data_IF_337639570590
#
_entry.id   IF_337639570590
#
_cell.length_a   1.000
_cell.length_b   1.000
_cell.length_c   1.000
_cell.angle_alpha   90.00
_cell.angle_beta   90.00
_cell.angle_gamma   90.00
#
_symmetry.space_group_name_H-M   'P 1'
#
loop_
_entity.id
_entity.type
_entity.pdbx_description
1 polymer ?
#
# COMPACT_ATOMS: atom_id res chain seq x y z
N UNK A 1 18.78 -17.29 -40.28
CA UNK A 1 17.30 -16.08 -40.17
C UNK A 1 16.37 -17.01 -39.35
N UNK A 2 15.90 -16.46 -38.47
CA UNK A 2 15.80 -15.41 -37.65
C UNK A 2 16.04 -16.19 -35.87
N UNK A 3 16.37 -16.48 -34.91
CA UNK A 3 16.75 -16.56 -33.90
C UNK A 3 16.88 -15.40 -32.66
N UNK A 4 17.27 -14.36 -33.00
CA UNK A 4 17.40 -13.00 -32.28
C UNK A 4 16.43 -12.39 -31.76
N UNK A 5 15.05 -12.37 -32.52
CA UNK A 5 14.17 -11.49 -32.09
C UNK A 5 13.53 -11.98 -31.22
N UNK A 6 12.85 -13.00 -30.64
CA UNK A 6 12.38 -13.88 -29.72
C UNK A 6 12.90 -13.78 -28.27
N UNK A 7 14.43 -13.40 -28.09
CA UNK A 7 14.95 -12.85 -26.97
C UNK A 7 14.95 -11.28 -26.46
N UNK A 8 14.81 -10.06 -27.68
CA UNK A 8 14.49 -9.18 -27.53
C UNK A 8 13.29 -8.74 -26.82
N UNK A 9 12.36 -9.59 -27.05
CA UNK A 9 10.95 -9.19 -26.61
C UNK A 9 10.61 -9.83 -25.48
N UNK A 10 11.22 -10.54 -25.23
CA UNK A 10 10.99 -11.47 -23.82
C UNK A 10 11.50 -10.53 -22.41
N UNK A 11 12.92 -9.94 -22.94
CA UNK A 11 13.96 -9.05 -21.96
C UNK A 11 12.64 -7.51 -21.92
N UNK A 12 12.12 -7.22 -22.91
CA UNK A 12 11.85 -5.87 -23.36
C UNK A 12 10.04 -5.84 -22.47
N UNK A 13 9.39 -6.69 -22.70
CA UNK A 13 8.73 -7.71 -21.74
C UNK A 13 8.46 -7.39 -19.98
N UNK A 14 9.47 -8.21 -19.82
CA UNK A 14 9.84 -8.23 -18.77
C UNK A 14 9.89 -7.01 -17.81
N UNK A 15 11.42 -6.30 -18.74
CA UNK A 15 11.66 -4.97 -18.24
C UNK A 15 10.67 -3.96 -18.01
N UNK A 16 9.38 -4.02 -19.05
CA UNK A 16 8.01 -3.10 -18.82
C UNK A 16 7.16 -3.61 -17.62
N UNK A 17 6.79 -5.01 -17.19
CA UNK A 17 6.11 -5.26 -16.39
C UNK A 17 6.97 -4.95 -14.83
N UNK A 18 8.38 -4.77 -14.92
CA UNK A 18 9.03 -4.59 -13.65
C UNK A 18 8.68 -3.01 -13.75
N UNK A 19 8.50 -2.31 -14.29
CA UNK A 19 8.75 -0.81 -14.07
C UNK A 19 7.23 -0.34 -13.79
N UNK A 20 6.32 -1.22 -14.43
CA UNK A 20 5.17 -0.52 -14.24
C UNK A 20 4.96 -1.22 -12.72
N UNK A 21 4.95 -2.02 -12.00
CA UNK A 21 4.88 -2.83 -10.89
C UNK A 21 5.50 -1.81 -9.38
N UNK A 22 6.65 -1.14 -10.06
CA UNK A 22 7.18 -0.30 -9.19
C UNK A 22 6.34 1.35 -8.79
N UNK A 23 5.62 1.44 -10.08
CA UNK A 23 4.56 2.15 -10.33
C UNK A 23 3.31 2.18 -9.06
N UNK A 24 2.81 1.07 -9.88
CA UNK A 24 1.90 0.71 -8.47
C UNK A 24 2.27 0.71 -7.38
N UNK A 25 3.41 0.02 -6.98
CA UNK A 25 3.74 -0.24 -5.33
C UNK A 25 3.98 1.58 -4.71
N UNK A 26 4.82 2.73 -5.26
CA UNK A 26 5.15 3.71 -4.95
C UNK A 26 3.46 4.03 -5.31
N UNK A 27 2.82 4.42 -5.75
CA UNK A 27 0.85 4.84 -5.65
C UNK A 27 0.33 3.97 -4.41
N UNK A 28 0.62 3.03 -4.44
CA UNK A 28 -0.32 2.46 -3.28
C UNK A 28 0.64 3.16 -2.10
N UNK A 29 1.84 3.22 -1.64
CA UNK A 29 2.96 3.91 -0.59
C UNK A 29 2.08 4.90 -0.45
N UNK A 30 2.07 5.79 -1.87
CA UNK A 30 1.51 7.36 -1.59
C UNK A 30 0.31 7.27 -0.56
N UNK A 31 -1.03 6.81 -1.70
CA UNK A 31 -2.47 6.39 -0.98
C UNK A 31 -2.60 6.41 0.16
N UNK A 32 -2.10 5.54 0.89
CA UNK A 32 -1.61 4.61 2.11
C UNK A 32 -1.43 6.28 3.16
N UNK A 33 -0.27 6.85 2.62
CA UNK A 33 0.56 7.51 3.22
C UNK A 33 -0.29 9.03 3.46
N UNK A 34 -1.09 9.06 2.53
CA UNK A 34 -2.23 10.22 2.04
C UNK A 34 -3.29 10.13 3.22
N UNK A 35 -3.87 8.37 3.21
CA UNK A 35 -4.77 8.16 4.44
C UNK A 35 -4.00 8.15 5.89
N UNK A 36 -2.85 7.82 6.11
CA UNK A 36 -2.33 7.98 7.64
C UNK A 36 -2.39 9.70 7.73
N UNK A 37 -2.17 10.19 7.12
CA UNK A 37 -1.88 11.62 7.35
C UNK A 37 -3.17 12.43 7.26
N UNK A 38 -4.20 11.98 6.57
CA UNK A 38 -5.64 12.69 7.04
C UNK A 38 -6.12 12.04 8.24
N UNK A 39 -6.00 10.60 8.54
CA UNK A 39 -6.42 9.89 9.96
C UNK A 39 -5.76 10.75 10.98
N UNK A 40 -4.66 10.85 10.93
CA UNK A 40 -3.64 11.91 11.88
C UNK A 40 -4.59 13.30 12.01
N UNK A 41 -4.51 14.07 10.85
CA UNK A 41 -5.25 15.24 10.93
C UNK A 41 -6.75 15.43 10.91
N UNK A 42 -7.37 14.38 11.23
CA UNK A 42 -8.75 14.32 11.18
C UNK A 42 -9.54 14.86 10.11
N UNK A 43 -8.60 14.75 8.56
CA UNK A 43 -9.34 15.27 7.44
C UNK A 43 -9.74 13.75 6.70
N UNK A 44 -10.60 14.50 5.54
CA UNK A 44 -11.26 13.86 4.36
C UNK A 44 -10.38 12.30 4.29
N UNK A 45 -10.32 11.11 4.42
CA UNK A 45 -9.79 10.34 3.79
C UNK A 45 -9.67 10.22 1.90
N UNK A 46 -8.71 9.60 1.53
CA UNK A 46 -8.50 9.69 -0.15
C UNK A 46 -9.68 8.70 -0.34
N UNK A 47 -10.23 8.95 -1.40
CA UNK A 47 -11.62 8.28 -1.86
C UNK A 47 -11.34 6.99 -2.85
N UNK A 48 -9.70 6.92 -3.21
CA UNK A 48 -8.89 5.48 -3.37
C UNK A 48 -8.69 4.40 -2.80
N UNK A 49 -9.65 4.55 -1.86
CA UNK A 49 -9.83 3.41 -0.73
C UNK A 49 -10.98 2.80 -0.09
N UNK A 50 -11.26 2.16 -0.66
CA UNK A 50 -12.78 1.37 -0.34
C UNK A 50 -12.18 0.50 1.06
N UNK A 51 -13.09 0.90 1.96
CA UNK A 51 -13.11 -0.23 2.96
C UNK A 51 -14.18 -1.05 3.49
N UNK A 52 -14.40 -2.23 2.46
CA UNK A 52 -15.69 -3.13 2.61
C UNK A 52 -16.10 -3.58 4.05
N UNK A 53 -15.63 -3.36 5.39
CA UNK A 53 -16.15 -3.67 6.79
C UNK A 53 -15.43 -2.08 7.46
N UNK A 54 -16.80 -1.53 7.99
CA UNK A 54 -16.58 -0.64 8.49
C UNK A 54 -14.97 -0.11 10.06
N UNK A 55 -15.32 -1.51 10.41
CA UNK A 55 -14.52 -1.60 11.75
C UNK A 55 -13.18 -1.45 11.10
N UNK A 56 -12.55 -2.43 9.64
CA UNK A 56 -11.41 -1.58 8.98
C UNK A 56 -11.28 -0.48 9.00
N UNK A 57 -11.83 0.26 8.51
CA UNK A 57 -11.33 1.78 8.53
C UNK A 57 -11.35 2.23 10.19
N UNK A 58 -12.14 2.00 11.02
CA UNK A 58 -12.16 2.74 12.76
C UNK A 58 -10.91 2.06 13.04
N UNK A 59 -10.38 0.64 13.11
CA UNK A 59 -9.24 0.13 13.17
C UNK A 59 -8.20 1.05 12.45
N UNK A 60 -8.26 1.27 11.55
CA UNK A 60 -6.90 1.71 10.76
C UNK A 60 -6.59 3.21 11.59
N UNK A 61 -7.96 4.28 11.85
CA UNK A 61 -7.80 5.61 12.08
C UNK A 61 -7.41 5.85 13.45
N UNK A 62 -7.75 4.75 14.38
CA UNK A 62 -7.82 4.43 16.04
C UNK A 62 -6.05 4.04 15.93
N UNK A 63 -5.85 3.52 15.04
CA UNK A 63 -4.33 2.96 15.18
C UNK A 63 -2.66 4.03 15.02
N UNK A 64 -3.40 5.08 13.57
CA UNK A 64 -2.76 5.94 13.38
C UNK A 64 -2.71 7.16 14.47
N UNK A 65 -4.31 7.63 14.66
CA UNK A 65 -3.69 8.17 15.56
C UNK A 65 -3.44 8.40 16.99
N UNK A 66 -3.28 6.98 17.61
CA UNK A 66 -2.83 6.54 18.62
C UNK A 66 -1.02 6.64 18.30
N UNK A 67 -0.76 6.36 17.26
CA UNK A 67 0.68 6.71 16.82
C UNK A 67 0.99 8.17 16.54
N UNK A 68 0.06 8.59 16.09
CA UNK A 68 0.23 10.56 15.82
C UNK A 68 0.81 11.02 17.19
N UNK A 69 -0.41 10.59 18.64
CA UNK A 69 0.08 11.42 19.84
C UNK A 69 1.24 10.85 20.23
N UNK A 70 1.58 9.76 19.97
CA UNK A 70 3.35 9.30 20.08
C UNK A 70 4.27 9.90 19.27
N UNK A 71 4.02 9.93 17.99
CA UNK A 71 4.99 10.82 17.13
C UNK A 71 5.08 12.24 17.09
N UNK A 72 4.03 13.05 17.99
CA UNK A 72 4.44 14.10 18.28
C UNK A 72 5.60 14.63 18.86
N UNK A 73 6.21 13.45 19.00
CA UNK A 73 7.55 13.25 20.07
C UNK A 73 8.68 12.79 19.57
N UNK A 74 8.37 12.83 17.87
CA UNK A 74 9.28 12.03 16.80
C UNK A 74 9.23 12.91 16.20
N UNK A 75 10.62 13.37 15.55
CA UNK A 75 10.64 14.01 14.30
C UNK A 75 10.63 12.64 13.16
N UNK A 76 9.55 12.89 12.20
CA UNK A 76 9.70 12.09 11.06
C UNK A 76 8.22 12.10 10.92
N UNK A 77 7.31 11.92 9.50
CA UNK A 77 6.48 11.83 8.88
C UNK A 77 6.27 10.53 9.03
N UNK A 78 4.95 10.07 8.30
CA UNK A 78 4.79 8.85 7.92
C UNK A 78 5.44 8.48 6.83
N UNK A 79 5.81 6.95 7.01
CA UNK A 79 6.82 6.70 5.50
C UNK A 79 5.68 5.32 5.62
N UNK A 80 5.59 4.88 4.01
CA UNK A 80 4.57 3.48 4.09
C UNK A 80 5.41 2.66 2.95
N UNK A 81 6.12 1.38 3.35
CA UNK A 81 6.66 0.27 2.74
C UNK A 81 5.46 -1.10 2.47
N UNK A 82 5.42 -0.88 1.18
CA UNK A 82 4.68 -1.84 0.17
C UNK A 82 5.74 -2.70 -0.63
N UNK A 83 5.54 -3.71 0.93
CA UNK A 83 5.91 -5.19 -0.14
C UNK A 83 4.46 -5.95 -0.61
N UNK A 84 4.71 -6.56 -2.12
CA UNK A 84 4.03 -7.53 -2.41
C UNK A 84 3.94 -8.70 -1.69
N UNK A 85 2.93 -9.10 -1.32
CA UNK A 85 2.40 -10.56 -0.89
C UNK A 85 2.08 -11.40 -1.94
N UNK A 86 2.39 -12.56 -1.31
CA UNK A 86 2.87 -13.48 -2.04
C UNK A 86 1.34 -14.57 -1.99
N UNK A 87 0.09 -14.56 -1.80
CA UNK A 87 -1.06 -14.85 -1.87
C UNK A 87 -2.05 -14.41 -2.80
N UNK A 88 -1.64 -14.88 -3.96
CA UNK A 88 -2.84 -14.43 -5.08
C UNK A 88 -4.04 -15.62 -4.49
N UNK A 89 -4.93 -14.76 -4.18
CA UNK A 89 -6.23 -14.86 -4.24
C UNK A 89 -7.21 -15.34 -4.92
N UNK A 90 -7.92 -16.31 -5.08
CA UNK A 90 -9.00 -17.28 -6.07
C UNK A 90 -9.34 -16.77 -7.58
N UNK A 91 -9.32 -15.36 -7.36
CA UNK A 91 -9.82 -14.55 -8.52
C UNK A 91 -8.44 -13.77 -9.39
N UNK A 92 -6.98 -14.19 -8.80
CA UNK A 92 -5.89 -13.52 -9.69
C UNK A 92 -5.64 -12.29 -8.90
N UNK A 93 -6.11 -11.57 -8.29
CA UNK A 93 -5.75 -10.58 -7.66
C UNK A 93 -4.27 -10.49 -6.88
N UNK A 94 -3.41 -9.69 -7.02
CA UNK A 94 -2.42 -9.83 -6.22
C UNK A 94 -2.49 -9.30 -4.71
N UNK A 95 -2.31 -9.40 -3.51
CA UNK A 95 -2.49 -9.24 -2.18
C UNK A 95 -1.11 -8.18 -2.08
N UNK A 96 -1.18 -6.85 -1.87
CA UNK A 96 -0.26 -6.00 -1.40
C UNK A 96 -0.12 -5.93 0.36
N UNK A 97 0.96 -6.12 1.03
CA UNK A 97 0.99 -5.98 2.57
C UNK A 97 2.17 -4.28 2.41
N UNK A 98 0.91 -3.11 3.22
CA UNK A 98 1.40 -1.71 3.36
C UNK A 98 1.93 -1.77 4.51
N UNK A 99 2.96 -1.75 5.03
CA UNK A 99 3.64 -1.43 6.51
C UNK A 99 3.67 0.32 6.34
N UNK A 100 3.05 0.46 7.68
CA UNK A 100 2.82 2.10 7.77
C UNK A 100 3.57 2.44 8.56
N UNK A 101 4.80 3.15 8.60
CA UNK A 101 5.46 3.53 9.51
C UNK A 101 5.78 5.18 9.94
N UNK A 102 6.06 4.98 11.67
CA UNK A 102 5.99 6.60 11.72
C UNK A 102 7.21 6.75 12.84
N UNK A 103 7.89 7.92 12.53
CA UNK A 103 9.12 7.96 12.65
C UNK A 103 10.27 7.27 12.64
N UNK A 104 9.75 6.54 11.43
CA UNK A 104 10.36 4.93 11.52
C UNK A 104 10.55 3.80 12.05
N UNK A 105 9.38 3.87 12.65
CA UNK A 105 9.14 2.91 13.53
C UNK A 105 7.84 2.26 12.67
N UNK A 106 7.76 1.25 13.06
CA UNK A 106 6.34 0.26 12.44
C UNK A 106 4.79 0.65 13.25
N UNK A 107 4.22 1.04 12.95
CA UNK A 107 2.44 1.61 13.62
C UNK A 107 1.93 0.26 13.01
N UNK A 108 1.85 0.15 11.86
CA UNK A 108 0.04 -0.68 11.68
C UNK A 108 0.86 -0.93 10.08
N UNK A 109 0.32 -2.13 10.22
CA UNK A 109 0.63 -3.47 8.79
C UNK A 109 -1.23 -3.63 8.12
N UNK A 110 -1.35 -3.12 7.13
CA UNK A 110 -2.10 -3.53 6.28
C UNK A 110 -2.31 -4.56 4.98
N UNK A 111 -3.69 -5.26 4.76
CA UNK A 111 -3.33 -5.82 3.50
C UNK A 111 -4.33 -5.42 3.06
N UNK A 112 -3.95 -5.07 1.64
CA UNK A 112 -4.70 -4.35 0.43
C UNK A 112 -4.74 -5.16 -0.52
N UNK A 113 -6.16 -5.70 -1.34
CA UNK A 113 -6.38 -5.56 -2.44
C UNK A 113 -6.21 -4.64 -3.73
N UNK A 114 -5.15 -4.35 -4.68
CA UNK A 114 -4.93 -3.27 -5.90
C UNK A 114 -5.51 -3.69 -6.91
N UNK A 115 -6.27 -3.22 -7.63
CA UNK A 115 -7.54 -3.67 -8.39
C UNK A 115 -6.52 -2.78 -9.48
N UNK A 116 -6.16 -1.58 -9.49
CA UNK A 116 -5.83 -0.35 -10.02
C UNK A 116 -4.89 0.67 -9.33
N UNK A 117 -4.08 1.21 -9.94
CA UNK A 117 -3.42 2.76 -9.24
C UNK A 117 -4.13 3.35 -8.58
N UNK A 118 -5.64 3.74 -8.75
CA UNK A 118 -6.69 4.48 -7.71
C UNK A 118 -7.78 3.68 -7.10
N UNK A 119 -7.68 2.23 -7.45
CA UNK A 119 -8.60 1.60 -6.63
C UNK A 119 -8.14 0.43 -5.62
N UNK A 120 -8.02 0.86 -4.23
CA UNK A 120 -7.52 0.28 -3.29
C UNK A 120 -8.44 -0.35 -2.22
N UNK A 121 -8.47 -1.68 -2.23
CA UNK A 121 -9.40 -2.05 -1.03
C UNK A 121 -8.38 -3.26 0.15
N UNK A 122 -8.97 -2.19 1.14
CA UNK A 122 -8.17 -3.06 2.53
C UNK A 122 -8.87 -4.13 3.17
N UNK A 123 -8.92 -4.99 2.69
CA UNK A 123 -8.85 -6.56 3.71
C UNK A 123 -8.89 -6.89 4.58
N UNK A 124 -7.70 -6.44 5.22
CA UNK A 124 -7.09 -6.38 6.92
C UNK A 124 -6.17 -5.59 7.06
N UNK A 125 -6.48 -5.70 8.70
CA UNK A 125 -5.11 -4.77 9.35
C UNK A 125 -4.58 -5.52 10.36
N UNK A 126 -3.60 -5.48 10.79
CA UNK A 126 -3.00 -5.77 12.06
C UNK A 126 -2.09 -5.00 12.49
N UNK A 127 -1.59 -5.29 14.35
CA UNK A 127 -0.10 -4.82 14.95
C UNK A 127 1.12 -5.62 14.13
N UNK A 128 1.88 -4.13 13.76
CA UNK A 128 3.16 -4.74 13.60
C UNK A 128 3.71 -5.98 13.82
#
# INVERSE_FOLDING_TARGET
MFPLAIIGLAVGIWLWSARQQELVDASVAATIQEAASAACNRAAMPVAISWPAPDLKSGFVSSIQAGCEQARQVPGGFDVQVTRGDLEEADGHATHLALVLLGGQPALRLRLIVLDEDHLTVIGWSKP
#
